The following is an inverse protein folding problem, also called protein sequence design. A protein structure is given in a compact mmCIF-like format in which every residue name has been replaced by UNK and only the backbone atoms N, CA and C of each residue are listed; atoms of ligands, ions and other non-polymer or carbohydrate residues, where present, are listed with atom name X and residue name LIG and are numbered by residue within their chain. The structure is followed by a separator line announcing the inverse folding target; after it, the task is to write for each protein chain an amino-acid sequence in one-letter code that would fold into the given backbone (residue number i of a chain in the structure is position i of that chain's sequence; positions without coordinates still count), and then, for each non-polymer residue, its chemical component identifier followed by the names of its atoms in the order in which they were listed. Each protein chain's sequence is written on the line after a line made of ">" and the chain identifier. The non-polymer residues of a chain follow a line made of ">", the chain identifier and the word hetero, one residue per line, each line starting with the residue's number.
data_IF_632040835049
#
_entry.id   IF_632040835049
#
_cell.length_a   1.000
_cell.length_b   1.000
_cell.length_c   1.000
_cell.angle_alpha   90.00
_cell.angle_beta   90.00
_cell.angle_gamma   90.00
#
_symmetry.space_group_name_H-M   'P 1'
#
loop_
_entity.id
_entity.type
_entity.pdbx_description
1 polymer ?
#
# COMPACT_ATOMS: atom_id res chain seq x y z
N UNK A 1 49.38 -1.39 -21.33
CA UNK A 1 48.33 -0.41 -21.07
C UNK A 1 48.43 -0.55 -19.32
N UNK A 2 48.42 0.66 -18.68
CA UNK A 2 49.04 0.59 -17.55
C UNK A 2 47.66 -0.01 -16.55
N UNK A 3 47.96 -0.40 -15.09
CA UNK A 3 46.74 -0.89 -14.32
C UNK A 3 46.11 0.33 -13.92
N UNK A 4 46.37 1.97 -13.97
CA UNK A 4 45.60 3.25 -13.92
C UNK A 4 44.40 3.24 -14.80
N UNK A 5 44.30 2.86 -15.88
CA UNK A 5 43.02 2.51 -16.59
C UNK A 5 42.10 1.88 -16.53
N UNK A 6 42.29 0.07 -15.92
CA UNK A 6 41.60 -0.71 -15.29
C UNK A 6 41.03 -0.22 -13.75
N UNK A 7 41.44 0.44 -13.17
CA UNK A 7 40.90 0.86 -12.03
C UNK A 7 40.06 1.69 -12.39
N UNK A 8 39.96 2.87 -13.75
CA UNK A 8 39.24 3.77 -13.93
C UNK A 8 37.85 4.00 -14.98
N UNK A 9 38.01 2.16 -15.02
CA UNK A 9 36.66 1.84 -15.79
C UNK A 9 35.77 0.87 -15.43
N UNK A 10 36.08 0.52 -13.62
CA UNK A 10 35.58 -0.01 -13.05
C UNK A 10 34.87 1.39 -12.03
N UNK A 11 34.93 2.51 -12.17
CA UNK A 11 34.54 3.58 -11.01
C UNK A 11 33.40 4.65 -11.79
N UNK A 12 33.17 4.00 -13.42
CA UNK A 12 31.93 4.75 -13.90
C UNK A 12 31.32 3.64 -14.42
N UNK A 13 30.42 3.28 -13.58
CA UNK A 13 29.13 2.68 -13.44
C UNK A 13 28.43 3.13 -12.34
N UNK A 14 28.25 4.21 -12.23
CA UNK A 14 27.19 4.61 -11.18
C UNK A 14 26.21 4.96 -12.57
N UNK A 15 25.49 3.95 -12.88
CA UNK A 15 24.40 3.90 -13.64
C UNK A 15 23.20 3.59 -12.37
N UNK A 16 22.73 4.84 -12.19
CA UNK A 16 21.12 4.26 -10.99
C UNK A 16 20.60 3.81 -11.89
N UNK A 17 20.80 2.41 -12.09
CA UNK A 17 19.79 1.07 -12.58
C UNK A 17 18.95 1.44 -10.67
N UNK A 18 17.98 2.16 -11.03
CA UNK A 18 16.70 1.91 -9.91
C UNK A 18 16.60 0.72 -10.77
N UNK A 19 16.41 -0.58 -9.73
CA UNK A 19 16.37 -1.75 -9.59
C UNK A 19 14.62 -2.27 -10.27
N UNK A 20 14.31 -1.71 -11.19
CA UNK A 20 12.88 -2.49 -11.75
C UNK A 20 12.28 -3.51 -12.30
N UNK A 21 11.89 -4.12 -11.72
CA UNK A 21 11.72 -5.79 -11.77
C UNK A 21 12.06 -6.88 -10.51
N UNK A 22 12.44 -6.12 -9.17
CA UNK A 22 12.98 -7.01 -7.86
C UNK A 22 11.56 -7.57 -7.56
N UNK A 23 10.29 -6.97 -8.09
CA UNK A 23 9.03 -7.24 -7.19
C UNK A 23 8.68 -8.83 -7.88
N UNK A 24 9.72 -8.96 -9.72
CA UNK A 24 9.21 -10.32 -9.79
C UNK A 24 9.87 -11.72 -9.37
N UNK A 25 10.95 -11.24 -8.16
CA UNK A 25 11.46 -12.28 -7.44
C UNK A 25 10.65 -12.71 -6.04
N UNK A 26 9.73 -11.75 -5.52
CA UNK A 26 8.96 -12.63 -4.40
C UNK A 26 7.72 -13.26 -5.27
N UNK A 27 6.98 -12.56 -6.64
CA UNK A 27 6.45 -13.13 -7.32
C UNK A 27 6.70 -14.36 -7.94
N UNK A 28 7.62 -14.63 -8.59
CA UNK A 28 8.34 -16.43 -9.00
C UNK A 28 7.95 -16.93 -7.59
N UNK A 29 8.65 -16.44 -6.35
CA UNK A 29 9.00 -17.10 -5.43
C UNK A 29 7.85 -17.62 -5.04
N UNK A 30 6.64 -17.01 -5.17
CA UNK A 30 5.27 -17.38 -4.41
C UNK A 30 4.47 -18.18 -5.42
N UNK A 31 4.61 -18.37 -6.37
CA UNK A 31 3.90 -18.84 -7.80
C UNK A 31 4.39 -20.47 -7.53
N UNK A 32 6.06 -20.04 -7.49
CA UNK A 32 6.65 -21.83 -7.20
C UNK A 32 6.16 -22.50 -6.17
N UNK A 33 5.72 -21.44 -5.48
CA UNK A 33 4.93 -22.65 -3.97
C UNK A 33 3.83 -23.59 -4.32
N UNK A 34 2.65 -23.00 -5.13
CA UNK A 34 1.84 -23.27 -6.05
C UNK A 34 1.98 -24.95 -6.50
N UNK A 35 3.00 -24.59 -7.57
CA UNK A 35 3.98 -25.88 -8.06
C UNK A 35 4.80 -26.72 -7.14
N UNK A 36 5.00 -26.65 -6.13
CA UNK A 36 5.56 -27.51 -4.73
C UNK A 36 4.09 -28.29 -3.88
N UNK A 37 2.97 -27.20 -4.31
CA UNK A 37 2.13 -28.16 -4.19
C UNK A 37 1.06 -27.41 -2.25
N UNK A 38 1.53 -26.60 -2.08
CA UNK A 38 1.46 -25.59 -1.31
C UNK A 38 0.12 -24.95 -1.95
N UNK A 39 -0.92 -24.82 -0.16
CA UNK A 39 -2.55 -24.23 -0.50
C UNK A 39 -3.05 -25.00 -1.64
N UNK A 40 -4.69 -24.52 -1.53
CA UNK A 40 -5.22 -25.04 -2.47
C UNK A 40 -4.61 -24.48 -3.96
N UNK A 41 -5.38 -25.64 -4.99
CA UNK A 41 -5.20 -25.48 -6.80
C UNK A 41 -5.37 -23.78 -6.80
N UNK A 42 -4.15 -22.83 -7.10
CA UNK A 42 -4.92 -21.97 -7.58
C UNK A 42 -4.68 -20.28 -6.74
N UNK A 43 -4.32 -20.78 -5.75
CA UNK A 43 -4.65 -19.73 -4.66
C UNK A 43 -2.69 -19.29 -4.26
N UNK A 44 -1.57 -20.03 -4.21
CA UNK A 44 -0.32 -19.49 -4.99
C UNK A 44 -0.34 -18.24 -6.25
N UNK A 45 -0.71 -18.90 -7.20
CA UNK A 45 -1.04 -18.03 -8.37
C UNK A 45 -1.98 -16.75 -8.28
N UNK A 46 -3.05 -16.54 -7.34
CA UNK A 46 -3.70 -15.59 -7.11
C UNK A 46 -2.95 -14.49 -6.35
N UNK A 47 -2.26 -15.15 -5.29
CA UNK A 47 -1.27 -14.15 -3.83
C UNK A 47 -0.66 -13.38 -5.03
N UNK A 48 0.63 -14.61 -6.07
CA UNK A 48 1.24 -14.14 -6.79
C UNK A 48 1.16 -12.93 -7.40
N UNK A 49 -0.21 -13.15 -7.98
CA UNK A 49 -0.45 -11.97 -8.84
C UNK A 49 -0.84 -10.70 -8.32
N UNK A 50 -1.47 -10.65 -7.01
CA UNK A 50 -1.63 -9.74 -6.45
C UNK A 50 -0.41 -8.74 -6.17
N UNK A 51 0.65 -9.53 -5.83
CA UNK A 51 2.77 -9.06 -5.65
C UNK A 51 2.58 -7.74 -6.04
N UNK A 52 2.52 -7.89 -7.29
CA UNK A 52 3.08 -5.73 -7.99
C UNK A 52 2.76 -4.78 -8.01
N UNK A 53 1.29 -4.93 -7.32
CA UNK A 53 0.04 -3.94 -7.40
C UNK A 53 0.74 -3.75 -5.93
N UNK A 54 1.11 -4.14 -4.81
CA UNK A 54 1.58 -3.56 -3.18
C UNK A 54 3.07 -3.69 -3.40
N UNK A 55 3.48 -3.33 -4.47
CA UNK A 55 4.83 -3.06 -4.81
C UNK A 55 5.38 -1.43 -5.34
N UNK A 56 3.96 -0.77 -5.82
CA UNK A 56 4.66 0.71 -6.65
C UNK A 56 4.07 1.77 -5.59
N UNK A 57 5.08 2.78 -5.87
CA UNK A 57 4.88 3.51 -5.17
C UNK A 57 3.24 4.76 -4.81
N UNK A 58 2.32 3.88 -5.55
CA UNK A 58 0.93 4.36 -5.69
C UNK A 58 0.39 3.37 -4.60
N UNK A 59 0.65 2.71 -4.30
CA UNK A 59 0.12 1.46 -3.16
C UNK A 59 0.32 1.75 -1.75
N UNK A 60 -0.57 1.03 -1.10
CA UNK A 60 -0.58 1.51 0.74
C UNK A 60 1.33 0.12 0.85
N UNK A 61 2.10 0.86 1.34
CA UNK A 61 3.02 0.12 1.73
C UNK A 61 2.27 -1.13 2.73
N UNK A 62 1.49 -0.93 3.89
CA UNK A 62 0.80 -1.94 4.79
C UNK A 62 -0.04 -3.24 4.06
N UNK A 63 -0.12 -3.23 2.42
CA UNK A 63 -0.68 -3.90 1.85
C UNK A 63 0.39 -4.93 1.27
N UNK A 64 1.39 -4.74 1.02
CA UNK A 64 2.54 -5.66 1.30
C UNK A 64 2.81 -6.37 2.51
N UNK A 65 2.79 -5.89 3.64
CA UNK A 65 2.60 -6.63 5.00
C UNK A 65 1.55 -7.67 4.67
N UNK A 66 0.21 -7.26 4.55
CA UNK A 66 -0.97 -8.13 5.04
C UNK A 66 -0.66 -9.42 3.73
N UNK A 67 -0.44 -8.88 2.19
CA UNK A 67 -0.55 -10.26 1.42
C UNK A 67 0.79 -10.95 2.25
N UNK A 68 1.80 -10.66 2.19
CA UNK A 68 3.15 -11.56 3.28
C UNK A 68 2.18 -11.82 4.21
N UNK A 69 1.75 -11.86 5.21
CA UNK A 69 0.92 -12.28 5.93
C UNK A 69 -0.70 -13.49 5.59
N UNK A 70 -1.01 -13.11 4.33
CA UNK A 70 -1.92 -14.05 3.56
C UNK A 70 -1.18 -15.10 2.68
N UNK A 71 0.28 -14.85 2.41
CA UNK A 71 0.99 -16.32 1.82
C UNK A 71 0.94 -17.36 3.18
N UNK A 72 1.43 -17.07 4.04
CA UNK A 72 1.56 -17.49 5.67
C UNK A 72 -0.02 -18.25 6.00
N UNK A 73 -0.72 -17.42 5.96
CA UNK A 73 -2.62 -17.82 6.04
C UNK A 73 -3.11 -18.85 5.30
N UNK A 74 -2.81 -18.87 4.55
CA UNK A 74 -3.25 -19.47 2.98
C UNK A 74 -2.32 -20.68 2.31
N UNK A 75 -1.36 -20.91 2.61
CA UNK A 75 -0.36 -21.81 2.00
C UNK A 75 0.49 -22.58 3.03
N UNK A 76 -0.15 -21.79 4.10
CA UNK A 76 0.99 -22.49 5.32
C UNK A 76 2.37 -22.26 5.99
N UNK A 77 2.76 -22.83 7.02
CA UNK A 77 3.71 -22.85 7.91
C UNK A 77 4.83 -23.22 7.71
N UNK A 78 4.97 -24.01 6.21
CA UNK A 78 6.16 -24.30 6.02
C UNK A 78 7.52 -23.57 5.80
N UNK A 79 8.50 -23.97 5.71
CA UNK A 79 9.86 -22.98 5.78
C UNK A 79 10.09 -22.55 4.20
N UNK A 80 9.81 -23.04 3.69
CA UNK A 80 9.70 -22.44 2.05
C UNK A 80 8.39 -21.59 2.30
N UNK A 81 7.26 -21.51 2.35
CA UNK A 81 6.46 -20.30 2.18
C UNK A 81 6.45 -19.32 3.14
N UNK A 82 7.50 -19.22 4.63
CA UNK A 82 7.91 -18.53 5.28
C UNK A 82 8.95 -17.79 4.89
N UNK A 83 9.63 -18.36 3.98
CA UNK A 83 10.93 -17.79 2.96
C UNK A 83 10.33 -17.19 2.01
N UNK A 84 9.61 -17.28 1.26
CA UNK A 84 8.81 -16.52 0.18
C UNK A 84 7.97 -15.18 0.83
N UNK A 85 7.04 -15.88 2.15
CA UNK A 85 6.71 -14.68 2.76
C UNK A 85 7.77 -13.11 3.17
N UNK A 86 8.56 -13.98 3.65
CA UNK A 86 9.98 -12.75 4.26
C UNK A 86 10.66 -12.15 2.64
N UNK A 87 10.92 -12.70 1.67
CA UNK A 87 11.00 -12.41 0.52
C UNK A 87 10.38 -11.34 0.09
N UNK A 88 8.80 -11.22 0.17
CA UNK A 88 8.16 -10.18 -0.26
C UNK A 88 8.22 -9.01 1.32
N UNK A 89 8.65 -9.43 2.45
CA UNK A 89 8.39 -8.19 3.44
C UNK A 89 9.26 -7.27 3.15
N UNK A 90 10.87 -8.06 2.62
CA UNK A 90 11.97 -7.52 3.08
C UNK A 90 11.97 -6.93 1.47
N UNK A 91 11.55 -6.70 0.36
CA UNK A 91 11.55 -6.25 -0.79
C UNK A 91 11.27 -4.82 -1.03
N UNK A 92 12.13 -4.42 -1.74
CA UNK A 92 12.31 -3.00 -2.08
C UNK A 92 11.00 -2.22 -2.79
N UNK A 93 10.07 -1.07 -2.33
CA UNK A 93 8.94 -0.67 -2.55
C UNK A 93 9.83 -0.02 -3.95
N UNK A 94 9.00 -0.05 -5.06
CA UNK A 94 9.38 0.46 -6.28
C UNK A 94 8.75 1.80 -6.23
N UNK A 95 9.86 3.25 -6.43
CA UNK A 95 8.94 4.52 -6.39
C UNK A 95 9.80 4.86 -7.54
N UNK A 96 8.89 6.33 -7.82
CA UNK A 96 10.04 6.90 -8.98
C UNK A 96 10.83 8.38 -8.36
N UNK A 97 12.17 8.02 -8.12
CA UNK A 97 13.03 9.03 -8.05
C UNK A 97 13.03 10.22 -7.97
N UNK A 98 11.60 10.75 -9.55
CA UNK A 98 11.45 11.88 -9.66
C UNK A 98 10.39 12.39 -9.58
N UNK A 99 9.77 11.68 -8.37
CA UNK A 99 7.99 12.49 -8.17
C UNK A 99 8.53 11.88 -6.57
N UNK A 100 9.30 11.03 -5.82
CA UNK A 100 9.33 11.13 -4.16
C UNK A 100 10.63 10.76 -4.20
N UNK A 101 11.83 11.30 -3.03
CA UNK A 101 13.48 10.85 -3.04
C UNK A 101 13.35 9.83 -1.90
N UNK A 102 12.48 9.74 -1.42
CA UNK A 102 12.26 8.36 -0.35
C UNK A 102 11.20 7.22 -0.57
N UNK A 103 11.14 6.43 0.21
CA UNK A 103 10.19 5.41 0.42
C UNK A 103 9.13 5.43 1.17
N UNK A 104 8.05 5.18 1.11
CA UNK A 104 6.75 4.55 1.67
C UNK A 104 6.79 3.21 2.68
N UNK A 105 6.67 3.62 4.05
CA UNK A 105 6.95 2.32 4.88
C UNK A 105 5.57 2.15 5.65
N UNK A 106 5.23 1.03 6.08
CA UNK A 106 3.87 0.72 6.81
C UNK A 106 3.95 1.50 8.19
N UNK A 107 3.13 1.92 8.86
CA UNK A 107 3.23 2.57 10.32
C UNK A 107 2.24 1.94 10.90
N UNK A 108 1.45 0.78 11.06
CA UNK A 108 0.60 -0.35 11.44
C UNK A 108 1.15 -1.05 12.12
N UNK A 109 1.10 -1.01 13.67
CA UNK A 109 1.97 -1.38 14.38
C UNK A 109 0.96 -3.10 15.08
N UNK A 110 0.14 -3.56 13.90
CA UNK A 110 -0.27 -4.57 14.22
C UNK A 110 -0.09 -5.18 13.02
N UNK A 111 0.75 -4.98 11.95
CA UNK A 111 1.00 -5.27 10.83
C UNK A 111 2.83 -5.83 10.80
N UNK A 112 3.47 -6.90 9.96
CA UNK A 112 2.90 -8.27 10.01
C UNK A 112 1.98 -8.49 11.34
N UNK A 113 0.90 -9.25 11.21
CA UNK A 113 0.22 -9.83 11.81
C UNK A 113 0.75 -11.40 12.62
N UNK A 114 1.49 -12.28 11.13
CA UNK A 114 2.52 -13.07 11.60
C UNK A 114 3.62 -12.89 12.34
N UNK A 115 4.04 -13.36 13.41
CA UNK A 115 5.24 -13.26 14.34
C UNK A 115 6.33 -13.58 13.77
N UNK A 116 6.25 -14.80 12.67
CA UNK A 116 7.96 -14.92 12.06
C UNK A 116 8.02 -14.09 11.02
N UNK A 117 7.12 -12.78 10.52
CA UNK A 117 7.24 -11.55 9.69
C UNK A 117 7.96 -9.97 10.57
N UNK A 118 7.69 -10.17 11.38
CA UNK A 118 8.11 -9.49 12.22
C UNK A 118 9.01 -8.65 12.56
N UNK A 119 9.70 -7.64 12.47
CA UNK A 119 11.19 -7.65 13.37
C UNK A 119 11.99 -7.32 11.68
N UNK A 120 11.29 -7.64 10.47
CA UNK A 120 11.95 -7.79 8.70
C UNK A 120 11.73 -6.45 8.24
N UNK A 121 12.94 -5.85 7.92
CA UNK A 121 12.81 -4.39 7.14
C UNK A 121 13.33 -4.39 5.88
N UNK A 122 12.38 -3.39 5.03
CA UNK A 122 12.36 -3.81 3.62
C UNK A 122 14.32 -3.13 2.98
N UNK A 123 14.30 -3.74 1.58
CA UNK A 123 15.44 -3.06 1.47
C UNK A 123 14.88 -1.33 0.81
N UNK A 124 15.89 -0.46 0.37
CA UNK A 124 15.54 0.63 -0.26
C UNK A 124 16.36 0.84 -1.10
N UNK A 125 15.98 1.80 -2.19
CA UNK A 125 16.59 2.16 -3.54
C UNK A 125 18.24 2.85 -2.65
N UNK A 126 18.92 2.60 -3.98
CA UNK A 126 21.40 2.86 -3.12
C UNK A 126 20.74 4.45 -3.53
N UNK A 127 20.00 5.25 -3.99
CA UNK A 127 19.78 6.81 -4.06
C UNK A 127 19.43 7.35 -2.89
N UNK A 128 18.51 6.44 -1.83
CA UNK A 128 18.17 6.94 -0.75
C UNK A 128 19.06 7.57 -0.04
N UNK A 129 19.24 8.57 0.53
CA UNK A 129 20.30 8.90 1.44
C UNK A 129 20.35 7.92 3.08
N UNK A 130 21.44 7.41 2.86
CA UNK A 130 20.97 6.40 4.29
C UNK A 130 21.02 4.74 3.77
N UNK A 131 21.02 4.52 3.00
CA UNK A 131 20.34 3.22 1.72
C UNK A 131 21.50 2.41 2.12
N UNK A 132 22.57 2.38 2.67
CA UNK A 132 23.76 1.31 2.93
C UNK A 132 23.69 0.89 4.09
N UNK A 133 23.20 1.59 5.00
CA UNK A 133 23.06 1.19 6.31
C UNK A 133 21.51 0.38 6.54
N UNK A 134 20.24 0.41 6.12
CA UNK A 134 19.43 -0.18 5.66
C UNK A 134 19.53 -1.18 4.65
N UNK A 135 20.02 -0.84 3.85
CA UNK A 135 20.35 -2.75 2.84
C UNK A 135 21.33 -3.40 4.12
N UNK A 136 21.82 -3.22 4.75
CA UNK A 136 22.96 -3.55 5.82
C UNK A 136 22.02 -4.46 6.70
N UNK A 137 20.73 -3.70 7.48
CA UNK A 137 19.56 -3.88 8.08
C UNK A 137 18.76 -5.06 7.69
N UNK A 138 18.06 -4.54 6.33
CA UNK A 138 17.17 -5.77 5.60
C UNK A 138 17.86 -6.62 5.56
N UNK A 139 19.42 -7.53 4.96
CA UNK A 139 20.10 -8.32 5.04
C UNK A 139 19.97 -8.77 6.33
N UNK A 140 20.16 -8.22 7.29
CA UNK A 140 20.43 -9.14 8.83
C UNK A 140 18.92 -8.92 9.25
N UNK A 141 17.65 -8.65 9.04
CA UNK A 141 16.69 -9.04 9.21
C UNK A 141 15.90 -10.14 8.74
N UNK A 142 16.61 -10.56 7.56
CA UNK A 142 16.10 -11.79 6.74
C UNK A 142 16.80 -12.84 7.68
N UNK A 143 17.54 -12.78 7.95
CA UNK A 143 18.62 -13.96 8.83
C UNK A 143 18.10 -14.30 10.46
N UNK A 144 18.03 -12.43 11.07
CA UNK A 144 17.98 -12.37 12.27
C UNK A 144 16.87 -11.11 12.46
N UNK A 145 15.73 -11.50 12.85
CA UNK A 145 14.49 -10.29 13.06
C UNK A 145 14.61 -9.31 14.08
N UNK A 146 14.84 -8.22 13.69
CA UNK A 146 14.98 -7.49 14.77
C UNK A 146 13.69 -7.38 16.04
N UNK A 147 13.92 -7.13 17.21
CA UNK A 147 12.57 -6.67 18.13
C UNK A 147 11.92 -5.88 17.82
N UNK A 148 10.98 -6.30 17.59
CA UNK A 148 9.28 -5.55 16.83
C UNK A 148 8.54 -5.87 17.64
N UNK A 149 8.37 -5.87 19.20
CA UNK A 149 7.78 -6.00 20.10
C UNK A 149 6.70 -4.45 20.00
N UNK A 150 5.74 -4.88 19.32
CA UNK A 150 4.13 -3.46 19.66
C UNK A 150 4.76 -2.30 18.47
N UNK A 151 5.97 -2.57 17.74
CA UNK A 151 6.64 -1.82 17.13
C UNK A 151 6.08 -2.13 15.07
N UNK A 152 5.25 -1.14 14.39
CA UNK A 152 5.15 -1.07 13.17
C UNK A 152 6.62 -1.55 12.42
N UNK A 153 6.47 -1.99 11.12
CA UNK A 153 8.07 -2.04 10.59
C UNK A 153 8.86 -0.49 10.25
N UNK A 154 7.86 0.52 10.31
CA UNK A 154 8.95 1.97 10.10
C UNK A 154 9.71 2.36 11.54
N UNK A 155 8.53 1.90 12.66
CA UNK A 155 9.05 2.00 13.69
C UNK A 155 10.46 1.20 14.20
N UNK A 156 10.51 -0.48 13.38
CA UNK A 156 11.44 -1.26 13.56
C UNK A 156 12.64 -0.51 12.63
N UNK A 157 12.88 0.58 11.60
CA UNK A 157 13.69 0.91 11.15
C UNK A 157 14.06 2.09 11.66
N UNK A 158 13.03 2.92 12.24
CA UNK A 158 13.95 4.04 12.83
C UNK A 158 14.60 3.45 14.33
N UNK A 159 14.36 2.50 14.51
CA UNK A 159 15.22 1.58 16.13
C UNK A 159 16.18 1.08 15.43
N UNK A 160 16.52 0.98 14.32
CA UNK A 160 17.92 0.71 13.80
C UNK A 160 18.28 1.38 13.31
N UNK A 161 17.96 3.43 12.91
CA UNK A 161 18.82 4.36 12.99
C UNK A 161 18.93 4.55 11.35
N UNK A 162 17.90 4.22 10.55
CA UNK A 162 16.87 4.88 9.51
C UNK A 162 15.99 5.36 9.42
N UNK A 163 15.71 6.69 9.37
CA UNK A 163 14.27 7.43 9.24
C UNK A 163 13.90 8.34 8.09
N UNK A 164 14.80 7.92 6.79
CA UNK A 164 14.57 8.91 5.82
C UNK A 164 13.35 7.74 4.48
N UNK A 165 12.35 7.93 5.43
CA UNK A 165 10.72 7.42 4.76
C UNK A 165 9.81 8.04 4.90
N UNK A 166 8.66 8.20 4.16
CA UNK A 166 7.69 8.45 4.73
C UNK A 166 6.67 7.24 5.49
N UNK A 167 6.42 7.50 6.44
CA UNK A 167 5.66 6.22 7.47
C UNK A 167 4.15 6.59 7.03
N UNK A 168 3.47 5.48 6.45
CA UNK A 168 2.05 5.66 6.16
C UNK A 168 1.04 4.49 6.93
N UNK A 169 0.28 5.09 8.00
CA UNK A 169 -0.80 4.19 8.49
C UNK A 169 -1.56 3.47 7.76
N UNK A 170 -2.44 2.56 8.25
CA UNK A 170 -3.07 1.57 7.47
C UNK A 170 -4.72 2.71 6.75
N UNK A 171 -4.70 3.47 6.91
CA UNK A 171 -5.87 3.71 6.18
C UNK A 171 -5.49 4.90 5.33
N UNK A 172 -3.84 4.49 4.56
CA UNK A 172 -3.45 5.49 3.58
C UNK A 172 -2.88 6.79 4.06
N UNK A 173 -2.84 7.40 5.09
CA UNK A 173 -2.60 8.88 5.92
C UNK A 173 -1.26 8.77 5.66
N UNK A 174 -0.20 9.60 5.55
CA UNK A 174 0.82 9.85 5.86
C UNK A 174 0.76 10.19 7.51
N UNK A 175 1.87 9.87 8.28
CA UNK A 175 2.28 10.13 9.47
C UNK A 175 3.36 10.33 9.74
N UNK A 176 3.83 11.06 10.89
CA UNK A 176 4.97 11.48 11.19
C UNK A 176 5.15 10.40 12.64
N UNK A 177 6.34 10.13 12.86
CA UNK A 177 6.62 8.73 13.87
C UNK A 177 7.86 9.74 14.98
N UNK A 178 7.81 9.46 16.15
CA UNK A 178 8.75 9.53 17.09
C UNK A 178 10.44 8.68 16.75
N UNK A 179 11.33 9.73 16.17
CA UNK A 179 12.52 9.34 16.08
C UNK A 179 12.99 9.81 14.62
N UNK A 180 11.12 9.92 13.64
CA UNK A 180 11.87 10.88 12.33
C UNK A 180 12.10 11.64 12.23
N UNK A 181 13.66 12.32 11.66
CA UNK A 181 14.20 13.59 11.32
C UNK A 181 12.88 13.70 10.53
N UNK A 182 12.20 15.29 10.62
CA UNK A 182 11.36 15.72 10.20
C UNK A 182 11.41 16.21 8.99
N UNK A 183 11.52 15.05 7.81
CA UNK A 183 12.11 15.33 6.22
C UNK A 183 10.27 16.32 5.66
N UNK A 184 10.55 17.23 5.81
CA UNK A 184 9.20 18.21 5.39
C UNK A 184 8.47 17.85 4.24
N UNK A 185 6.98 17.62 5.01
CA UNK A 185 5.78 17.55 3.65
C UNK A 185 6.06 18.70 3.08
N UNK A 186 6.19 18.23 2.01
CA UNK A 186 6.42 19.35 0.60
C UNK A 186 4.41 20.42 0.70
N UNK A 187 5.01 21.31 1.21
CA UNK A 187 4.14 22.58 0.63
C UNK A 187 2.20 22.42 0.91
N UNK A 188 1.96 22.01 2.25
CA UNK A 188 0.43 22.63 2.37
C UNK A 188 0.77 23.75 3.54
N UNK A 189 0.83 25.12 3.21
CA UNK A 189 1.24 26.27 4.67
C UNK A 189 -0.10 26.50 5.51
N UNK A 190 -0.31 25.54 6.20
CA UNK A 190 -1.72 26.36 7.25
C UNK A 190 -0.83 26.14 8.80
N UNK A 191 -0.03 28.02 9.12
CA UNK A 191 0.78 28.23 10.57
C UNK A 191 -0.50 28.23 11.67
N UNK A 192 0.29 27.39 12.55
CA UNK A 192 -0.29 27.10 13.85
C UNK A 192 0.35 27.11 14.73
N UNK A 193 1.33 28.34 15.46
CA UNK A 193 2.38 28.16 16.72
C UNK A 193 1.73 27.28 17.46
N UNK A 194 2.78 26.18 17.98
CA UNK A 194 2.90 26.51 19.74
C UNK A 194 4.16 25.34 19.81
N UNK A 195 5.31 26.48 19.94
CA UNK A 195 6.74 25.93 20.00
C UNK A 195 6.62 25.94 21.96
N UNK A 196 6.64 24.98 22.26
CA UNK A 196 7.24 24.71 23.21
C UNK A 196 8.18 23.51 23.72
N UNK A 197 9.88 24.43 23.60
CA UNK A 197 10.81 23.28 23.79
C UNK A 197 11.32 24.16 25.29
N UNK A 198 11.95 23.29 25.72
CA UNK A 198 12.50 23.50 27.16
C UNK A 198 12.92 22.57 28.19
N UNK A 199 13.89 21.72 27.86
CA UNK A 199 14.21 20.89 28.81
C UNK A 199 15.20 21.58 29.96
N UNK A 200 15.06 20.75 30.29
CA UNK A 200 16.07 20.39 31.47
C UNK A 200 15.83 19.36 33.02
N UNK A 201 17.08 18.41 32.46
CA UNK A 201 17.37 17.29 33.73
C UNK A 201 17.77 18.14 35.27
N UNK A 202 16.78 17.69 36.09
CA UNK A 202 17.99 17.35 37.33
C UNK A 202 17.56 15.93 38.33
N UNK A 203 18.44 15.34 38.03
CA UNK A 203 18.65 14.36 39.62
C UNK A 203 19.33 14.65 40.46
N UNK A 204 19.18 14.93 41.91
CA UNK A 204 19.73 14.23 42.88
C UNK A 204 19.05 14.65 44.37
N UNK A 205 19.05 13.82 44.78
CA UNK A 205 19.47 13.35 46.53
C UNK A 205 18.78 14.52 47.79
N UNK A 206 17.96 13.67 48.45
CA UNK A 206 17.09 14.28 49.83
C UNK A 206 16.83 13.09 50.47
N UNK A 207 17.82 12.30 51.01
CA UNK A 207 17.22 11.35 52.17
C UNK A 207 16.69 12.11 53.19
N UNK A 208 15.16 11.84 54.17
CA UNK A 208 14.99 10.96 55.23
C UNK A 208 13.85 11.26 55.56
N UNK A 209 13.16 9.91 56.16
CA UNK A 209 12.04 9.63 57.10
C UNK A 209 12.60 9.51 58.23
N UNK A 210 11.49 9.36 59.55
CA UNK A 210 10.88 8.38 59.63
C UNK A 210 8.86 9.28 60.13
N UNK A 211 7.85 7.82 59.86
CA UNK A 211 7.52 7.43 60.94
C UNK A 211 6.56 8.07 61.23
N UNK A 212 4.88 7.74 61.14
CA UNK A 212 4.33 6.31 61.80
C UNK A 212 2.54 6.76 61.40
N UNK A 213 1.63 5.65 61.30
CA UNK A 213 0.45 5.34 61.53
C UNK A 213 -0.63 5.58 60.62
N UNK A 214 -0.80 4.32 59.84
CA UNK A 214 -2.28 3.85 59.39
C UNK A 214 -3.59 4.76 60.12
N UNK A 215 -3.97 4.75 58.69
CA UNK A 215 -5.71 4.75 58.88
C UNK A 215 -6.49 4.24 57.67
N UNK A 216 -7.28 3.20 57.06
CA UNK A 216 -7.96 3.29 55.58
C UNK A 216 -9.58 3.48 55.83
N UNK A 217 -9.33 4.65 55.01
CA UNK A 217 -11.18 4.67 54.99
C UNK A 217 -11.99 6.17 54.68
N UNK A 218 -11.91 5.40 52.62
CA UNK A 218 -13.09 7.13 52.14
C UNK A 218 -14.61 6.28 53.03
N UNK A 219 -15.55 7.37 52.76
CA UNK A 219 -15.71 8.82 51.94
C UNK A 219 -16.97 9.71 53.05
N UNK A 220 -16.87 10.56 51.53
CA UNK A 220 -18.26 11.39 51.93
C UNK A 220 -19.31 11.10 53.12
N UNK A 221 -19.52 12.87 53.62
CA UNK A 221 -20.57 13.20 54.34
C UNK A 221 -21.16 13.94 53.41
N UNK A 222 -22.45 13.89 53.30
CA UNK A 222 -23.93 14.38 53.29
C UNK A 222 -24.77 14.11 54.37
N UNK A 223 -25.47 15.10 54.95
CA UNK A 223 -26.87 14.87 55.57
C UNK A 223 -27.03 15.44 56.73
N UNK A 224 -27.70 16.59 56.93
CA UNK A 224 -28.24 16.48 57.98
C UNK A 224 -29.91 16.64 57.89
N UNK A 225 -30.60 15.94 58.54
CA UNK A 225 -32.20 15.84 58.53
C UNK A 225 -33.04 14.58 58.86
N UNK A 226 -33.48 14.48 60.32
CA UNK A 226 -34.28 14.35 60.42
C UNK A 226 -34.60 12.56 60.98
N UNK A 227 -35.03 12.09 61.99
CA UNK A 227 -36.08 10.98 62.62
C UNK A 227 -36.38 9.67 62.48
N UNK A 228 -35.95 8.98 63.70
CA UNK A 228 -36.60 8.18 64.45
C UNK A 228 -36.78 6.76 63.56
N UNK A 229 -35.96 5.60 63.99
CA UNK A 229 -36.37 3.95 64.30
C UNK A 229 -37.36 3.48 64.62
N UNK A 230 -37.96 2.46 64.53
CA UNK A 230 -36.89 1.09 64.30
C UNK A 230 -37.69 0.18 63.37
N UNK A 231 -35.98 -0.92 63.12
CA UNK A 231 -36.23 -2.34 63.03
C UNK A 231 -37.23 -2.94 61.75
N UNK A 232 -36.00 -3.85 61.36
CA UNK A 232 -36.35 -5.21 61.10
C UNK A 232 -36.08 -5.96 59.83
N UNK A 233 -35.03 -6.32 59.61
CA UNK A 233 -34.52 -7.82 58.90
C UNK A 233 -35.14 -8.02 57.34
N UNK A 234 -34.56 -7.54 55.96
CA UNK A 234 -33.95 -9.40 55.75
C UNK A 234 -34.73 -9.39 54.31
N UNK A 235 -33.67 -10.24 53.25
CA UNK A 235 -34.05 -11.12 52.30
C UNK A 235 -33.95 -10.40 50.52
N UNK A 236 -33.90 -11.13 49.50
CA UNK A 236 -33.51 -11.74 48.55
C UNK A 236 -33.89 -11.21 47.06
N UNK A 237 -33.62 -11.57 45.80
CA UNK A 237 -33.04 -11.45 44.58
C UNK A 237 -33.99 -11.66 43.79
N UNK A 238 -33.65 -11.39 42.48
CA UNK A 238 -34.04 -11.89 41.03
C UNK A 238 -35.27 -11.61 40.61
N UNK A 239 -35.07 -11.51 39.28
CA UNK A 239 -36.39 -10.79 38.32
C UNK A 239 -35.68 -10.30 37.19
N UNK A 240 -36.06 -10.87 35.65
CA UNK A 240 -35.79 -10.28 34.53
C UNK A 240 -37.00 -9.75 33.98
N UNK A 241 -36.42 -8.62 32.41
CA UNK A 241 -36.88 -8.51 31.34
C UNK A 241 -38.07 -7.78 31.36
N UNK A 242 -38.18 -7.04 29.80
CA UNK A 242 -39.55 -6.74 29.25
C UNK A 242 -39.74 -5.51 28.79
N UNK A 243 -38.97 -4.65 27.90
CA UNK A 243 -39.63 -4.60 26.68
C UNK A 243 -40.91 -3.35 26.50
N UNK A 244 -40.85 -2.40 26.24
CA UNK A 244 -41.90 -1.00 25.29
C UNK A 244 -43.05 -1.13 25.69
N UNK A 245 -43.88 -0.22 25.56
CA UNK A 245 -44.14 0.39 23.99
C UNK A 245 -44.12 2.20 24.06
N UNK A 246 -44.51 2.59 22.97
CA UNK A 246 -44.43 3.87 22.37
C UNK A 246 -45.85 4.22 22.30
N UNK A 247 -45.98 5.86 22.49
CA UNK A 247 -46.42 6.50 21.32
C UNK A 247 -46.73 8.14 21.97
N UNK A 248 -46.26 9.22 20.22
CA UNK A 248 -46.55 10.36 20.01
C UNK A 248 -47.54 11.27 20.96
N UNK A 249 -46.86 12.03 21.14
CA UNK A 249 -47.75 13.42 20.74
C UNK A 249 -46.94 14.90 20.43
N UNK A 250 -47.03 15.30 19.79
CA UNK A 250 -46.14 16.68 19.08
C UNK A 250 -47.49 17.96 19.70
N UNK A 251 -46.84 19.19 20.07
CA UNK A 251 -47.47 20.56 20.07
C UNK A 251 -46.16 21.50 20.51
N UNK A 252 -46.00 22.82 19.53
CA UNK A 252 -45.33 23.90 20.19
C UNK A 252 -44.06 24.60 19.33
N UNK A 253 -44.23 25.17 18.40
CA UNK A 253 -43.66 26.49 17.64
C UNK A 253 -43.07 27.22 18.34
N UNK A 254 -41.87 27.73 18.03
CA UNK A 254 -41.67 29.00 18.25
C UNK A 254 -40.61 29.65 17.54
N UNK A 255 -41.08 31.10 16.65
CA UNK A 255 -40.83 31.58 15.58
C UNK A 255 -40.37 32.72 15.72
N UNK A 256 -39.35 33.18 14.49
CA UNK A 256 -39.11 34.81 14.62
C UNK A 256 -37.99 35.76 15.14
N UNK A 257 -37.08 36.19 13.95
CA UNK A 257 -36.76 37.33 13.92
C UNK A 257 -35.62 37.62 13.24
N UNK A 258 -35.57 38.05 11.92
CA UNK A 258 -36.14 39.15 10.82
C UNK A 258 -35.37 39.71 10.15
N UNK A 259 -34.87 40.23 8.77
CA UNK A 259 -34.78 40.70 8.05
C UNK A 259 -33.36 42.21 8.45
N UNK A 260 -32.48 41.85 7.43
CA UNK A 260 -32.45 42.92 6.36
C UNK A 260 -31.51 42.53 4.61
N UNK A 261 -32.17 43.05 4.06
CA UNK A 261 -32.21 42.74 2.37
C UNK A 261 -31.50 43.94 1.80
N UNK A 262 -30.45 43.45 0.81
CA UNK A 262 -30.79 44.20 -0.18
C UNK A 262 -29.84 43.65 -1.43
N UNK A 263 -29.85 43.06 -2.55
CA UNK A 263 -30.60 43.02 -3.37
C UNK A 263 -29.39 43.45 -4.85
N UNK A 264 -28.66 42.91 -5.42
CA UNK A 264 -28.58 43.10 -6.68
C UNK A 264 -28.17 41.94 -7.84
N UNK A 265 -29.44 41.96 -8.73
CA UNK A 265 -29.07 40.96 -9.65
C UNK A 265 -28.54 40.91 -10.88
N UNK A 266 -28.91 39.23 -11.76
CA UNK A 266 -28.10 39.36 -12.77
C UNK A 266 -26.65 38.46 -13.33
N UNK A 267 -26.46 37.37 -13.49
CA UNK A 267 -26.08 36.83 -15.22
C UNK A 267 -26.75 35.58 -15.34
N UNK A 268 -27.82 35.49 -15.64
CA UNK A 268 -28.02 33.89 -16.48
C UNK A 268 -27.59 34.23 -17.80
N UNK A 269 -27.06 33.11 -18.59
CA UNK A 269 -27.47 32.36 -19.74
C UNK A 269 -26.77 30.93 -20.00
N UNK A 270 -27.55 30.18 -20.11
CA UNK A 270 -28.34 28.59 -20.50
C UNK A 270 -27.16 28.05 -22.01
N UNK A 271 -27.08 26.93 -21.38
CA UNK A 271 -27.36 25.85 -22.32
C UNK A 271 -27.29 23.97 -21.96
N UNK A 272 -28.30 23.48 -21.01
CA UNK A 272 -29.21 22.49 -22.05
C UNK A 272 -28.59 21.67 -22.56
N UNK A 273 -29.11 20.10 -21.70
CA UNK A 273 -30.17 19.15 -21.59
C UNK A 273 -29.23 18.02 -21.79
N UNK A 274 -29.20 16.86 -20.78
CA UNK A 274 -30.55 16.29 -20.02
C UNK A 274 -30.42 14.86 -20.30
N UNK A 275 -30.38 13.95 -20.10
CA UNK A 275 -30.87 12.67 -19.62
C UNK A 275 -30.39 11.46 -19.83
N UNK A 276 -30.05 10.15 -19.33
CA UNK A 276 -31.17 9.33 -18.66
C UNK A 276 -30.69 8.06 -17.91
N UNK A 277 -31.09 7.68 -16.97
CA UNK A 277 -30.95 7.06 -15.94
C UNK A 277 -30.50 5.48 -16.36
N UNK A 278 -29.88 4.59 -15.27
CA UNK A 278 -30.60 3.02 -15.73
C UNK A 278 -29.22 2.15 -14.84
N UNK A 279 -29.49 1.87 -13.76
CA UNK A 279 -29.08 0.99 -12.95
C UNK A 279 -29.88 -0.27 -13.15
N UNK A 280 -28.90 -1.01 -13.60
CA UNK A 280 -28.77 -2.56 -13.57
C UNK A 280 -27.46 -3.40 -13.33
N UNK A 281 -27.01 -4.09 -12.19
CA UNK A 281 -25.58 -4.57 -12.92
C UNK A 281 -25.21 -5.63 -13.63
N UNK A 282 -23.90 -5.70 -13.65
CA UNK A 282 -22.97 -6.58 -14.70
C UNK A 282 -21.77 -5.33 -14.89
N UNK A 283 -20.75 -6.17 -14.34
CA UNK A 283 -19.23 -5.66 -15.40
C UNK A 283 -19.38 -4.17 -15.74
N UNK A 284 -19.07 -3.05 -15.42
CA UNK A 284 -18.89 -2.11 -16.59
C UNK A 284 -17.86 -1.98 -16.96
N UNK A 285 -17.18 -2.73 -18.17
CA UNK A 285 -16.21 -2.53 -18.94
C UNK A 285 -16.15 -1.26 -18.93
N UNK A 286 -15.57 0.21 -18.38
CA UNK A 286 -15.70 1.29 -18.98
C UNK A 286 -15.68 1.55 -20.64
N UNK A 287 -16.71 2.17 -20.97
CA UNK A 287 -16.60 2.82 -22.51
C UNK A 287 -15.73 3.34 -22.91
N UNK A 288 -15.25 2.82 -24.23
CA UNK A 288 -13.41 3.50 -24.42
C UNK A 288 -13.91 5.34 -24.62
N UNK A 289 -14.03 5.98 -23.66
CA UNK A 289 -13.07 7.24 -24.14
C UNK A 289 -11.91 7.38 -24.39
N UNK A 290 -11.95 8.24 -25.27
CA UNK A 290 -9.87 8.09 -25.74
C UNK A 290 -9.18 8.03 -24.82
N UNK A 291 -8.91 6.96 -24.09
CA UNK A 291 -7.93 6.79 -23.35
C UNK A 291 -6.58 7.15 -23.54
N UNK A 292 -5.97 7.72 -22.40
CA UNK A 292 -4.65 8.82 -22.64
C UNK A 292 -3.75 8.58 -22.08
N UNK A 293 -2.98 7.26 -22.96
CA UNK A 293 -2.04 6.66 -22.79
C UNK A 293 -0.53 7.29 -22.94
N UNK A 294 -0.53 8.91 -23.05
CA UNK A 294 0.63 9.58 -23.28
C UNK A 294 1.76 9.37 -24.40
N UNK A 295 2.46 9.11 -24.02
CA UNK A 295 4.25 8.75 -24.97
C UNK A 295 4.04 7.33 -25.65
N UNK A 296 3.20 6.58 -24.90
CA UNK A 296 2.97 4.87 -25.30
C UNK A 296 2.22 4.31 -26.14
N UNK A 297 2.33 3.26 -27.01
CA UNK A 297 1.10 2.61 -27.31
C UNK A 297 1.28 1.33 -26.83
N UNK A 298 0.31 0.97 -25.58
CA UNK A 298 0.74 -0.23 -24.71
C UNK A 298 -0.12 -1.10 -25.33
N UNK A 299 0.55 -1.79 -26.56
CA UNK A 299 0.13 -2.99 -27.61
C UNK A 299 0.76 -4.47 -27.05
N UNK A 300 0.68 -4.97 -27.28
CA UNK A 300 1.05 -6.40 -27.19
C UNK A 300 1.43 -7.87 -28.58
N UNK A 301 1.99 -8.09 -28.83
CA UNK A 301 2.00 -9.06 -29.71
C UNK A 301 2.59 -10.72 -29.18
N UNK A 302 2.58 -11.43 -30.23
CA UNK A 302 3.25 -12.68 -29.92
C UNK A 302 4.14 -13.23 -30.95
N UNK A 303 4.92 -13.19 -30.97
CA UNK A 303 6.37 -13.86 -31.75
C UNK A 303 7.09 -14.66 -31.82
N UNK A 304 7.55 -15.61 -32.62
CA UNK A 304 8.37 -16.73 -32.59
C UNK A 304 9.81 -16.35 -32.72
N UNK A 305 10.58 -17.21 -32.34
CA UNK A 305 11.59 -17.23 -32.95
C UNK A 305 12.35 -16.01 -32.50
N UNK A 306 12.25 -15.44 -31.14
CA UNK A 306 12.96 -14.04 -31.02
C UNK A 306 14.64 -14.34 -30.14
N UNK A 307 15.20 -13.69 -29.58
CA UNK A 307 16.32 -13.78 -29.44
C UNK A 307 17.45 -15.43 -29.16
N UNK A 308 17.04 -16.03 -30.55
CA UNK A 308 17.92 -17.26 -30.53
C UNK A 308 16.94 -18.72 -30.41
N UNK A 309 15.89 -18.29 -29.24
CA UNK A 309 14.82 -19.48 -29.62
C UNK A 309 14.43 -19.97 -30.67
N UNK A 310 13.54 -21.15 -30.56
CA UNK A 310 12.97 -22.17 -31.49
C UNK A 310 12.31 -21.25 -32.60
N UNK A 311 12.07 -21.21 -33.91
CA UNK A 311 11.42 -20.72 -34.79
C UNK A 311 9.34 -20.92 -34.95
N UNK A 312 9.33 -22.07 -34.00
CA UNK A 312 8.05 -22.58 -33.00
C UNK A 312 7.79 -22.43 -31.64
N UNK A 313 9.17 -21.56 -31.17
CA UNK A 313 8.68 -21.14 -29.73
C UNK A 313 8.53 -19.87 -29.84
N UNK A 314 7.08 -18.98 -29.06
CA UNK A 314 6.51 -17.81 -29.01
C UNK A 314 6.74 -17.24 -28.00
N UNK A 315 6.80 -16.21 -27.79
CA UNK A 315 7.18 -15.29 -26.33
C UNK A 315 6.29 -14.10 -27.11
N UNK A 316 5.48 -13.61 -25.60
CA UNK A 316 4.61 -12.66 -25.98
C UNK A 316 5.75 -11.46 -25.28
N UNK A 317 5.40 -10.17 -26.36
CA UNK A 317 6.62 -8.92 -26.10
C UNK A 317 5.33 -7.45 -26.44
N UNK A 318 6.22 -6.49 -25.27
CA UNK A 318 5.40 -5.21 -25.99
C UNK A 318 5.83 -4.75 -27.17
N UNK A 319 4.85 -4.41 -27.93
CA UNK A 319 5.21 -3.76 -29.49
C UNK A 319 6.00 -2.66 -29.48
N UNK A 320 5.33 -1.50 -28.21
CA UNK A 320 5.77 -0.26 -28.62
C UNK A 320 7.18 -0.12 -28.16
N UNK A 321 8.50 0.16 -28.30
CA UNK A 321 9.10 0.54 -27.82
C UNK A 321 9.97 1.36 -26.59
N UNK A 322 9.12 1.99 -26.06
CA UNK A 322 9.39 2.94 -24.68
C UNK A 322 8.76 1.94 -23.86
N UNK A 323 7.59 0.95 -24.07
CA UNK A 323 6.90 0.03 -23.15
C UNK A 323 8.06 -0.86 -23.12
N UNK A 324 8.77 -1.49 -24.35
CA UNK A 324 9.54 -2.33 -24.51
C UNK A 324 10.71 -2.52 -23.45
N UNK A 325 11.15 -1.26 -22.49
CA UNK A 325 12.29 -0.93 -22.04
C UNK A 325 12.98 -2.11 -21.33
N UNK A 326 12.64 -2.52 -19.69
CA UNK A 326 13.63 -2.86 -19.35
C UNK A 326 13.35 -5.18 -19.15
N UNK A 327 12.55 -5.21 -20.37
CA UNK A 327 12.07 -6.25 -20.49
C UNK A 327 11.68 -6.60 -22.39
N UNK A 328 11.96 -7.59 -22.50
CA UNK A 328 11.97 -7.68 -24.33
C UNK A 328 10.88 -8.90 -24.58
N UNK A 329 10.77 -9.99 -23.52
CA UNK A 329 9.89 -10.96 -23.97
C UNK A 329 9.67 -11.89 -22.57
N UNK A 330 8.64 -12.58 -22.89
CA UNK A 330 8.02 -13.63 -21.80
C UNK A 330 7.01 -14.40 -22.19
N UNK A 331 7.61 -16.03 -22.01
CA UNK A 331 6.51 -16.58 -22.46
C UNK A 331 5.26 -16.45 -21.42
N UNK A 332 5.14 -15.88 -20.63
CA UNK A 332 3.91 -15.55 -19.47
C UNK A 332 3.38 -14.11 -20.43
N UNK A 333 2.14 -14.51 -21.00
CA UNK A 333 1.84 -13.06 -21.34
C UNK A 333 1.53 -11.62 -19.75
N UNK A 334 0.83 -12.29 -18.61
CA UNK A 334 1.07 -11.67 -17.36
C UNK A 334 2.34 -10.95 -17.07
N UNK A 335 3.60 -11.04 -17.42
CA UNK A 335 4.33 -10.51 -17.84
C UNK A 335 4.74 -9.32 -18.34
N UNK A 336 4.45 -9.66 -19.44
CA UNK A 336 4.41 -8.89 -20.34
C UNK A 336 3.42 -7.69 -20.28
N UNK A 337 1.79 -7.51 -19.67
CA UNK A 337 0.56 -7.10 -19.52
C UNK A 337 1.26 -5.99 -18.07
N UNK A 338 1.80 -6.55 -17.15
CA UNK A 338 2.67 -6.02 -16.24
C UNK A 338 3.51 -4.81 -16.31
N UNK A 339 4.69 -5.60 -17.22
CA UNK A 339 5.68 -4.23 -17.95
C UNK A 339 5.00 -3.38 -18.44
N UNK A 340 3.82 -3.53 -19.49
CA UNK A 340 3.23 -2.42 -20.26
C UNK A 340 2.76 -1.50 -19.48
N UNK A 341 1.87 -1.93 -18.17
CA UNK A 341 1.58 -0.70 -17.14
C UNK A 341 1.89 -0.52 -16.54
N UNK A 342 3.70 -0.96 -15.94
CA UNK A 342 4.45 0.08 -15.29
C UNK A 342 4.92 0.80 -16.21
N UNK A 343 5.09 0.74 -17.49
CA UNK A 343 5.19 1.89 -18.06
C UNK A 343 4.66 2.87 -17.99
N UNK A 344 3.27 2.55 -18.46
CA UNK A 344 2.24 3.77 -18.46
C UNK A 344 2.70 4.88 -17.42
N UNK A 345 2.28 4.46 -16.39
CA UNK A 345 2.51 4.94 -14.58
C UNK A 345 4.01 5.89 -14.92
N UNK A 346 5.44 5.30 -14.92
CA UNK A 346 6.44 5.53 -15.31
C UNK A 346 7.38 6.33 -16.33
N UNK A 347 6.76 5.90 -17.76
CA UNK A 347 7.66 6.82 -18.42
C UNK A 347 6.99 7.19 -19.86
N UNK A 348 5.47 6.91 -19.59
CA UNK A 348 5.07 7.18 -20.64
C UNK A 348 3.62 8.51 -20.64
N UNK A 349 3.58 8.75 -19.43
CA UNK A 349 2.76 10.36 -19.03
C UNK A 349 1.41 9.88 -18.94
N UNK A 350 1.18 8.50 -19.01
CA UNK A 350 -0.76 8.24 -19.18
C UNK A 350 -1.54 9.13 -18.01
N UNK A 351 -2.60 9.31 -18.28
CA UNK A 351 -3.46 9.60 -17.46
C UNK A 351 -3.93 8.33 -16.34
N UNK A 352 -4.80 8.61 -15.43
CA UNK A 352 -5.47 7.88 -13.89
C UNK A 352 -6.17 6.80 -15.15
N UNK A 353 -6.96 6.98 -15.86
CA UNK A 353 -8.09 6.49 -16.33
C UNK A 353 -7.39 4.93 -17.69
N UNK A 354 -6.47 5.65 -18.00
CA UNK A 354 -5.99 4.73 -18.66
C UNK A 354 -4.84 3.92 -18.27
N UNK A 355 -4.20 4.18 -17.16
CA UNK A 355 -3.84 3.12 -16.21
C UNK A 355 -4.50 2.17 -15.12
N UNK A 356 -5.91 2.49 -14.95
CA UNK A 356 -6.94 1.92 -14.56
C UNK A 356 -7.16 0.89 -15.41
N UNK A 357 -7.37 1.37 -16.92
CA UNK A 357 -7.50 0.15 -17.47
C UNK A 357 -6.79 -0.57 -18.14
N UNK A 358 -5.40 -0.33 -17.69
CA UNK A 358 -4.42 -0.72 -18.20
C UNK A 358 -4.64 -2.27 -16.68
N UNK A 359 -4.87 -1.74 -15.38
CA UNK A 359 -4.74 -2.37 -14.51
C UNK A 359 -5.72 -3.29 -14.63
N UNK A 360 -7.41 -2.82 -15.03
CA UNK A 360 -8.08 -4.27 -15.28
C UNK A 360 -8.09 -4.99 -16.77
N UNK A 361 -7.62 -4.32 -17.40
CA UNK A 361 -6.80 -5.42 -18.68
C UNK A 361 -6.22 -6.33 -18.42
N UNK A 362 -5.22 -5.76 -17.46
CA UNK A 362 -4.04 -7.04 -16.99
C UNK A 362 -4.73 -8.09 -15.81
N UNK A 363 -5.85 -7.85 -15.34
CA UNK A 363 -6.73 -8.58 -14.36
C UNK A 363 -7.96 -9.42 -15.04
N UNK A 364 -8.14 -8.99 -16.46
CA UNK A 364 -9.01 -9.69 -18.24
C UNK A 364 -7.81 -10.54 -18.09
N UNK A 365 -7.06 -10.28 -18.60
CA UNK A 365 -5.71 -11.18 -19.47
C UNK A 365 -5.27 -12.12 -18.35
N UNK A 366 -5.36 -11.81 -16.85
CA UNK A 366 -4.71 -13.05 -15.78
C UNK A 366 -5.89 -13.90 -15.92
N UNK A 367 -7.18 -13.67 -15.66
CA UNK A 367 -8.65 -14.27 -15.30
C UNK A 367 -8.63 -15.27 -16.97
N UNK A 368 -8.39 -14.62 -17.78
CA UNK A 368 -8.42 -15.50 -19.39
C UNK A 368 -7.30 -17.25 -19.21
N UNK A 369 -6.10 -16.42 -18.65
CA UNK A 369 -5.25 -17.82 -18.44
C UNK A 369 -4.63 -18.36 -19.85
N UNK A 370 -5.05 -17.82 -21.16
CA UNK A 370 -4.48 -18.28 -22.50
C UNK A 370 -3.17 -18.05 -22.34
N UNK A 371 -2.53 -18.80 -22.94
CA UNK A 371 -0.89 -18.13 -23.85
C UNK A 371 -0.46 -18.17 -25.08
N UNK A 372 -2.11 -17.85 -25.69
CA UNK A 372 -1.82 -18.00 -27.16
C UNK A 372 -2.33 -16.92 -27.97
N UNK A 373 -2.28 -16.41 -29.06
CA UNK A 373 -2.58 -15.58 -30.02
C UNK A 373 -4.05 -14.80 -29.49
N UNK A 374 -4.71 -15.16 -29.08
CA UNK A 374 -6.11 -14.65 -28.72
C UNK A 374 -5.91 -14.20 -27.36
N UNK A 375 -4.89 -13.77 -26.69
CA UNK A 375 -3.94 -13.50 -25.24
C UNK A 375 -3.88 -11.64 -26.10
N UNK A 376 -2.60 -12.24 -26.81
CA UNK A 376 -2.25 -10.48 -27.10
C UNK A 376 -3.63 -10.11 -27.76
N UNK A 377 -4.62 -10.70 -28.89
CA UNK A 377 -5.54 -9.76 -29.24
C UNK A 377 -6.92 -9.17 -28.65
N UNK A 378 -6.85 -9.75 -27.31
CA UNK A 378 -7.62 -9.99 -26.42
C UNK A 378 -7.33 -8.26 -25.60
N UNK A 379 -5.99 -8.53 -25.49
CA UNK A 379 -5.27 -7.59 -24.55
C UNK A 379 -5.26 -6.08 -25.05
N UNK A 380 -4.93 -6.20 -26.87
CA UNK A 380 -4.92 -4.93 -27.67
C UNK A 380 -6.26 -4.57 -27.59
N UNK A 381 -7.67 -4.99 -27.67
CA UNK A 381 -9.12 -5.03 -28.01
C UNK A 381 -9.30 -3.88 -26.10
N UNK A 382 -8.91 -4.73 -25.28
CA UNK A 382 -9.16 -3.86 -24.07
C UNK A 382 -8.71 -3.19 -24.01
N UNK A 383 -7.48 -2.19 -24.22
CA UNK A 383 -6.95 -1.27 -24.50
C UNK A 383 -7.50 0.09 -25.51
N UNK A 384 -8.74 -0.68 -26.65
CA UNK A 384 -8.91 0.34 -27.50
C UNK A 384 -7.85 0.23 -29.22
N UNK A 385 -7.20 -1.00 -29.00
CA UNK A 385 -6.32 -1.24 -30.00
C UNK A 385 -6.87 -2.25 -31.05
N UNK A 386 -8.26 -2.40 -31.18
CA UNK A 386 -8.67 -3.27 -31.92
C UNK A 386 -8.23 -3.56 -32.98
N UNK A 387 -7.92 -4.23 -33.81
CA UNK A 387 -7.53 -5.09 -35.35
C UNK A 387 -6.13 -4.34 -35.57
N UNK A 388 -5.20 -4.50 -34.12
CA UNK A 388 -3.65 -4.02 -34.43
C UNK A 388 -3.04 -5.61 -34.82
N UNK A 389 -1.87 -5.40 -35.51
CA UNK A 389 -1.36 -6.67 -35.83
C UNK A 389 -0.36 -6.85 -34.92
N UNK A 390 -0.91 -8.08 -33.85
CA UNK A 390 -0.38 -8.64 -32.76
C UNK A 390 0.03 -9.81 -32.95
N UNK A 391 1.22 -10.15 -34.40
CA UNK A 391 1.84 -11.00 -35.02
C UNK A 391 2.97 -10.21 -35.74
N UNK A 392 3.33 -8.94 -35.17
CA UNK A 392 4.89 -8.55 -35.44
C UNK A 392 5.23 -7.91 -34.21
N UNK A 393 6.72 -7.72 -34.26
CA UNK A 393 7.62 -7.08 -32.85
C UNK A 393 7.52 -5.72 -32.38
N UNK A 394 6.89 -4.76 -33.68
CA UNK A 394 6.85 -3.56 -33.28
C UNK A 394 5.67 -3.32 -34.46
N UNK A 395 4.76 -2.07 -34.04
CA UNK A 395 3.90 -1.03 -34.78
C UNK A 395 4.66 -0.27 -35.22
#
# INVERSE_FOLDING_TARGET
>A
MSALKIAALIALAAYVEARFGQEQIPVSAVSALGDAGFGDPGVAATIAGSIPGSLLAAASPCDKLTIADQIITELGTDQQVIDAAIGLVSAETNFNPFAVNVPFVCADATLPASEQLRGIVPLVDPAVVGSDAENANSATSVTTPFDAAGLSQAEVMIAQGFSNFTAVAANGDDVVLDGQDGAAAGDDAAAGDDAAAGDDAAADDGTEAPAETTVVQQPGRCGGGNNNTPSSTALVATGAAETAPAATSAVGENTGNGTVADGNDQNDNNNDDAADDGATGGDAAVGTGNLDFGLCQPTMARVAGLNGRAATEFTFIPQDPLCAQGQQEALNPNIITNRICDQLVNVCEASDEAIAACDDAQAQIEALGTRDQSTADTWNTLLGFDGVDSTQETI
#
